data_IF_020697737248
#
_entry.id   IF_020697737248
#
_cell.length_a   1.000
_cell.length_b   1.000
_cell.length_c   1.000
_cell.angle_alpha   90.00
_cell.angle_beta   90.00
_cell.angle_gamma   90.00
#
_symmetry.space_group_name_H-M   'P 1'
#
loop_
_entity.id
_entity.type
_entity.pdbx_description
1 polymer ?
#
# COMPACT_ATOMS: atom_id res chain seq x y z
N UNK A 1 -40.15 -3.11 24.98
CA UNK A 1 -39.76 -3.34 23.73
C UNK A 1 -38.33 -3.41 23.39
N UNK A 2 -38.49 -4.90 23.15
CA UNK A 2 -36.72 -5.13 23.47
C UNK A 2 -35.90 -4.78 22.42
N UNK A 3 -34.70 -3.64 22.31
CA UNK A 3 -33.72 -3.29 21.84
C UNK A 3 -33.03 -4.78 21.27
N UNK A 4 -33.42 -4.90 19.88
CA UNK A 4 -32.51 -5.91 19.01
C UNK A 4 -30.90 -4.76 18.88
N UNK A 5 -29.91 -5.25 19.73
CA UNK A 5 -29.01 -5.60 19.80
C UNK A 5 -28.31 -5.92 18.41
N UNK A 6 -28.66 -4.92 17.21
CA UNK A 6 -27.47 -5.76 16.08
C UNK A 6 -25.92 -5.95 16.53
N UNK A 7 -25.86 -7.15 16.38
CA UNK A 7 -24.20 -7.95 16.14
C UNK A 7 -23.80 -7.31 15.13
N UNK A 8 -22.93 -6.34 15.91
CA UNK A 8 -21.64 -5.43 15.06
C UNK A 8 -20.74 -6.55 14.42
N UNK A 9 -20.92 -6.98 12.89
CA UNK A 9 -20.32 -7.84 12.46
C UNK A 9 -18.60 -7.96 12.56
N UNK A 10 -17.90 -8.72 12.44
CA UNK A 10 -16.29 -8.41 12.94
C UNK A 10 -16.09 -7.80 11.32
N UNK A 11 -15.43 -6.56 11.65
CA UNK A 11 -14.81 -5.77 10.05
C UNK A 11 -13.81 -6.53 9.84
N UNK A 12 -13.84 -7.14 8.58
CA UNK A 12 -12.90 -8.27 7.55
C UNK A 12 -11.93 -6.96 7.22
N UNK A 13 -10.67 -7.11 8.06
CA UNK A 13 -9.71 -6.22 7.52
C UNK A 13 -8.91 -6.61 5.86
N UNK A 14 -8.53 -5.81 5.26
CA UNK A 14 -7.77 -5.94 3.87
C UNK A 14 -6.64 -6.92 3.70
N UNK A 15 -6.28 -7.38 4.72
CA UNK A 15 -5.39 -8.70 4.66
C UNK A 15 -6.12 -10.06 4.55
N UNK A 16 -7.29 -9.92 5.22
CA UNK A 16 -8.06 -11.09 5.11
C UNK A 16 -8.93 -11.46 3.88
N UNK A 17 -9.10 -10.42 3.59
CA UNK A 17 -9.87 -10.47 2.12
C UNK A 17 -9.15 -10.77 0.76
N UNK A 18 -7.79 -10.23 1.05
CA UNK A 18 -6.66 -10.70 0.28
C UNK A 18 -6.10 -12.18 0.32
N UNK A 19 -6.03 -12.42 1.49
CA UNK A 19 -5.80 -14.33 2.31
C UNK A 19 -6.93 -14.84 1.20
N UNK A 20 -7.90 -14.98 1.39
CA UNK A 20 -9.19 -15.67 0.94
C UNK A 20 -8.70 -15.71 -0.63
N UNK A 21 -8.73 -14.07 -1.28
CA UNK A 21 -8.00 -14.61 -2.85
C UNK A 21 -7.15 -15.09 -3.36
N UNK A 22 -6.30 -15.21 -1.99
CA UNK A 22 -4.92 -16.04 -2.61
C UNK A 22 -5.36 -17.65 -2.39
N UNK A 23 -5.76 -17.80 -1.21
CA UNK A 23 -6.75 -19.46 -1.35
C UNK A 23 -7.66 -19.95 -1.84
N UNK A 24 -8.56 -19.05 -2.46
CA UNK A 24 -10.03 -19.60 -2.68
C UNK A 24 -9.76 -19.74 -4.29
N UNK A 25 -9.50 -18.57 -4.45
CA UNK A 25 -9.14 -17.58 -5.62
C UNK A 25 -7.74 -17.38 -6.42
N UNK A 26 -7.15 -17.98 -6.68
CA UNK A 26 -5.35 -17.68 -6.67
C UNK A 26 -5.73 -17.27 -8.26
N UNK A 27 -6.02 -17.75 -9.35
CA UNK A 27 -5.59 -17.87 -10.38
C UNK A 27 -6.39 -16.55 -11.16
N UNK A 28 -7.85 -16.55 -10.33
CA UNK A 28 -8.60 -15.20 -10.52
C UNK A 28 -7.76 -14.14 -9.91
N UNK A 29 -7.29 -13.67 -9.16
CA UNK A 29 -6.16 -12.67 -8.51
C UNK A 29 -5.06 -12.81 -9.15
N UNK A 30 -4.21 -13.60 -9.24
CA UNK A 30 -3.43 -13.51 -10.68
C UNK A 30 -3.29 -12.74 -11.46
N UNK A 31 -4.49 -13.38 -12.78
CA UNK A 31 -5.00 -12.64 -13.86
C UNK A 31 -5.78 -11.47 -13.61
N UNK A 32 -6.19 -11.18 -12.96
CA UNK A 32 -6.41 -9.34 -11.92
C UNK A 32 -5.46 -8.52 -11.76
N UNK A 33 -4.75 -8.93 -11.12
CA UNK A 33 -2.89 -8.59 -10.97
C UNK A 33 -2.35 -8.02 -12.35
N UNK A 34 -1.74 -8.94 -12.88
CA UNK A 34 -1.40 -8.99 -14.52
C UNK A 34 -2.46 -8.15 -15.29
N UNK A 35 -3.47 -8.43 -15.32
CA UNK A 35 -4.44 -7.41 -16.11
C UNK A 35 -4.45 -6.16 -15.67
N UNK A 36 -4.45 -5.83 -14.25
CA UNK A 36 -4.04 -4.04 -14.07
C UNK A 36 -2.83 -3.47 -14.50
N UNK A 37 -1.70 -4.23 -14.16
CA UNK A 37 -0.24 -4.18 -14.01
C UNK A 37 0.28 -4.02 -15.46
N UNK A 38 -0.17 -4.68 -16.38
CA UNK A 38 0.10 -4.97 -17.29
C UNK A 38 1.38 -5.95 -17.23
N UNK A 39 1.28 -6.75 -16.32
CA UNK A 39 2.09 -7.89 -16.22
C UNK A 39 2.19 -9.56 -16.70
N UNK A 40 3.79 -10.11 -16.95
CA UNK A 40 3.51 -11.28 -17.48
C UNK A 40 3.31 -12.73 -16.21
N UNK A 41 3.54 -11.60 -15.42
CA UNK A 41 3.35 -12.85 -14.13
C UNK A 41 3.69 -12.16 -12.55
N UNK A 42 3.17 -12.97 -11.33
CA UNK A 42 3.22 -12.33 -9.93
C UNK A 42 3.59 -13.61 -9.48
N UNK A 43 5.09 -13.31 -8.40
CA UNK A 43 4.91 -14.80 -7.31
C UNK A 43 4.76 -14.46 -6.10
N UNK A 44 3.94 -14.70 -4.71
CA UNK A 44 4.05 -14.29 -3.84
C UNK A 44 5.09 -14.43 -2.94
N UNK A 45 5.39 -13.71 -1.71
CA UNK A 45 6.30 -14.25 -0.60
C UNK A 45 5.88 -14.61 0.65
N UNK A 46 6.33 -15.68 1.19
CA UNK A 46 5.52 -16.69 2.21
C UNK A 46 6.78 -15.92 2.84
N UNK A 47 6.17 -16.16 4.15
CA UNK A 47 6.86 -15.72 5.49
C UNK A 47 7.79 -17.78 5.59
N UNK A 48 8.86 -16.87 6.18
CA UNK A 48 10.42 -17.92 6.01
C UNK A 48 9.65 -19.36 7.02
N UNK A 49 8.66 -19.82 7.03
CA UNK A 49 7.89 -21.09 7.24
C UNK A 49 6.60 -21.36 6.52
N UNK A 50 6.68 -21.40 5.13
CA UNK A 50 5.47 -21.89 4.75
C UNK A 50 5.09 -23.43 5.39
N UNK A 51 3.78 -23.38 5.77
CA UNK A 51 3.08 -24.30 6.08
C UNK A 51 2.90 -25.30 4.34
N UNK A 52 3.29 -26.04 4.62
CA UNK A 52 3.46 -27.19 3.08
C UNK A 52 1.66 -27.21 2.76
N UNK A 53 0.83 -27.08 3.73
CA UNK A 53 0.12 -27.22 3.55
C UNK A 53 -0.87 -25.78 3.77
N UNK A 54 -0.37 -24.80 3.83
CA UNK A 54 -1.21 -23.35 3.53
C UNK A 54 -0.42 -22.55 3.38
N UNK A 55 -0.27 -22.33 1.90
CA UNK A 55 0.50 -21.01 1.49
C UNK A 55 -0.48 -19.43 1.79
N UNK A 56 -0.38 -19.36 3.13
CA UNK A 56 -0.63 -18.14 3.76
C UNK A 56 0.30 -17.14 3.10
N UNK A 57 -0.36 -16.10 2.58
CA UNK A 57 0.17 -14.92 2.38
C UNK A 57 0.44 -14.00 4.42
N UNK A 58 1.34 -13.08 4.50
CA UNK A 58 1.59 -12.90 5.80
C UNK A 58 1.64 -10.93 5.53
N UNK A 59 1.43 -10.62 6.23
CA UNK A 59 1.63 -9.09 6.44
C UNK A 59 2.98 -8.92 7.00
N UNK A 60 3.36 -7.33 6.26
CA UNK A 60 5.26 -7.65 6.63
C UNK A 60 5.11 -6.25 6.86
N UNK A 61 5.96 -6.22 8.20
CA UNK A 61 5.92 -4.55 9.00
C UNK A 61 7.63 -3.98 8.10
N UNK A 62 7.09 -2.66 7.81
CA UNK A 62 8.03 -1.89 7.21
C UNK A 62 8.98 -2.30 6.17
N UNK A 63 10.50 -2.48 6.01
CA UNK A 63 11.04 -3.10 4.54
C UNK A 63 11.59 -4.40 5.19
N UNK A 64 10.80 -5.47 6.04
CA UNK A 64 11.39 -6.62 6.70
C UNK A 64 11.49 -7.79 5.75
N UNK A 65 10.85 -7.11 4.51
CA UNK A 65 11.06 -7.78 3.07
C UNK A 65 12.36 -7.86 2.14
N UNK A 66 12.75 -6.27 2.78
CA UNK A 66 14.48 -6.72 2.23
C UNK A 66 15.70 -7.52 2.71
N UNK A 67 16.44 -8.42 2.42
CA UNK A 67 17.51 -8.70 2.98
C UNK A 67 18.31 -8.00 3.13
N UNK A 68 19.54 -8.41 3.85
CA UNK A 68 20.79 -7.54 4.35
C UNK A 68 21.19 -6.55 3.01
N UNK A 69 21.17 -4.80 3.02
CA UNK A 69 21.37 -4.38 1.89
C UNK A 69 21.53 -3.14 2.34
N UNK A 70 22.33 -1.94 1.09
CA UNK A 70 22.20 -0.27 1.31
C UNK A 70 20.73 -0.14 2.00
N UNK A 71 20.00 -0.69 0.99
CA UNK A 71 18.37 0.22 1.40
C UNK A 71 17.73 -0.02 2.56
N UNK A 72 17.99 -1.55 3.08
CA UNK A 72 17.60 -1.75 4.44
C UNK A 72 18.05 -1.01 6.24
N UNK A 73 19.29 -0.80 5.03
CA UNK A 73 20.29 -0.32 6.43
C UNK A 73 19.99 1.46 6.31
N UNK A 74 20.01 1.74 5.17
CA UNK A 74 19.22 3.05 5.19
C UNK A 74 18.23 3.51 5.70
N UNK A 75 16.70 2.53 5.27
CA UNK A 75 15.48 2.36 6.20
C UNK A 75 15.35 2.49 7.55
N UNK A 76 16.48 1.80 8.07
CA UNK A 76 16.83 1.35 9.64
C UNK A 76 17.28 2.56 10.28
N UNK A 77 18.19 3.36 9.40
CA UNK A 77 18.90 4.42 10.21
C UNK A 77 17.99 5.75 10.49
N UNK A 78 16.69 5.94 9.02
CA UNK A 78 15.73 6.70 9.19
C UNK A 78 14.99 6.38 10.56
N UNK A 79 14.59 5.29 10.82
CA UNK A 79 13.89 5.31 12.38
C UNK A 79 14.56 4.85 13.02
N UNK A 80 16.23 4.62 13.75
CA UNK A 80 16.66 4.72 14.75
C UNK A 80 16.23 6.03 15.44
N UNK A 81 15.85 5.43 17.07
CA UNK A 81 15.35 6.70 18.03
C UNK A 81 14.56 7.30 17.69
N UNK A 82 13.53 6.86 16.82
CA UNK A 82 12.42 7.10 17.00
C UNK A 82 11.16 6.38 16.93
N UNK A 83 9.73 6.34 16.90
CA UNK A 83 9.13 5.39 17.09
C UNK A 83 8.42 5.25 15.21
N UNK A 84 9.19 4.49 14.58
CA UNK A 84 9.26 4.28 13.22
C UNK A 84 7.49 4.39 13.07
N UNK A 85 6.75 4.90 12.07
CA UNK A 85 5.54 5.01 11.15
C UNK A 85 5.29 3.13 11.55
N UNK A 86 4.13 2.57 11.85
CA UNK A 86 3.97 0.95 11.72
C UNK A 86 3.01 1.34 9.94
N UNK A 87 4.10 1.11 9.17
CA UNK A 87 3.94 1.03 8.01
C UNK A 87 3.81 -0.92 7.32
N UNK A 88 2.76 -0.92 7.14
CA UNK A 88 2.78 -2.19 6.90
C UNK A 88 2.16 -2.76 5.50
N UNK A 89 2.14 -4.00 4.89
CA UNK A 89 2.15 -4.69 3.98
C UNK A 89 1.47 -5.65 4.38
N UNK A 90 0.05 -5.86 3.14
CA UNK A 90 -0.78 -6.75 3.30
C UNK A 90 -0.26 -7.99 2.38
N UNK A 91 0.80 -8.05 1.31
CA UNK A 91 0.99 -8.37 0.93
C UNK A 91 2.60 -8.24 0.28
N UNK A 92 3.62 -8.91 0.00
CA UNK A 92 4.49 -8.75 -0.60
C UNK A 92 5.12 -9.73 -1.78
N UNK A 93 5.19 -9.54 -3.21
CA UNK A 93 5.39 -10.34 -3.86
C UNK A 93 6.92 -9.28 -4.81
N UNK A 94 6.67 -10.35 -5.82
CA UNK A 94 7.60 -10.05 -7.09
C UNK A 94 6.53 -9.91 -8.44
N UNK A 95 6.71 -8.76 -9.44
CA UNK A 95 5.82 -9.23 -10.90
C UNK A 95 7.01 -8.66 -11.88
N UNK A 96 6.34 -9.46 -12.90
CA UNK A 96 7.06 -9.16 -13.71
C UNK A 96 6.68 -8.26 -15.01
N UNK A 97 6.96 -7.32 -15.44
CA UNK A 97 6.83 -5.57 -16.01
C UNK A 97 7.31 -5.60 -17.08
N UNK A 98 6.53 -6.16 -18.17
CA UNK A 98 7.48 -6.22 -19.65
C UNK A 98 8.07 -6.78 -19.70
N UNK A 99 9.60 -6.88 -20.56
CA UNK A 99 10.47 -7.58 -20.84
C UNK A 99 11.97 -7.35 -20.08
N UNK A 100 11.93 -6.92 -18.83
CA UNK A 100 13.06 -5.93 -18.47
C UNK A 100 13.18 -6.44 -16.74
N UNK A 101 12.15 -7.46 -16.36
CA UNK A 101 12.33 -8.46 -15.49
C UNK A 101 11.63 -8.47 -14.03
N UNK A 102 12.09 -9.27 -12.76
CA UNK A 102 10.63 -9.00 -11.97
C UNK A 102 11.24 -7.56 -11.09
N UNK A 103 10.52 -6.91 -11.08
CA UNK A 103 10.24 -6.21 -9.59
C UNK A 103 9.93 -6.52 -8.79
N UNK A 104 9.74 -5.53 -7.55
CA UNK A 104 8.96 -6.08 -5.99
C UNK A 104 7.56 -5.14 -5.95
N UNK A 105 6.41 -6.09 -5.96
CA UNK A 105 5.73 -5.78 -5.71
C UNK A 105 5.31 -5.75 -4.10
N UNK A 106 5.11 -4.37 -3.84
CA UNK A 106 4.17 -4.08 -2.50
C UNK A 106 2.65 -3.94 -2.38
N UNK A 107 2.24 -4.74 -1.39
CA UNK A 107 0.72 -4.68 -1.61
C UNK A 107 0.05 -4.09 -0.48
N UNK A 108 -0.73 -3.34 -0.82
CA UNK A 108 -2.16 -2.12 0.80
C UNK A 108 -3.32 -3.05 -0.30
N UNK A 109 -4.36 -4.11 1.00
CA UNK A 109 -5.44 -3.81 0.35
C UNK A 109 -6.60 -3.05 1.57
N UNK A 110 -7.64 -2.47 1.09
CA UNK A 110 -7.91 -1.94 1.93
C UNK A 110 -9.59 -2.00 1.71
N UNK A 111 -10.36 -1.92 2.66
CA UNK A 111 -11.72 -2.48 2.97
C UNK A 111 -12.69 -1.11 3.25
N UNK A 112 -12.19 -0.04 3.73
CA UNK A 112 -13.23 1.03 3.98
C UNK A 112 -11.91 2.77 3.70
N UNK A 113 -12.85 3.44 3.03
CA UNK A 113 -12.91 4.76 2.49
C UNK A 113 -11.41 6.00 3.64
N UNK A 114 -11.56 5.39 5.20
CA UNK A 114 -10.47 5.67 6.04
C UNK A 114 -9.32 5.41 5.72
N UNK A 115 -9.28 4.28 5.06
CA UNK A 115 -7.49 4.18 4.86
C UNK A 115 -7.22 5.10 4.26
N UNK A 116 -8.02 5.39 2.79
CA UNK A 116 -7.98 6.69 2.02
C UNK A 116 -7.17 8.43 2.70
N UNK A 117 -8.03 8.19 4.03
CA UNK A 117 -8.43 9.74 4.32
C UNK A 117 -6.50 10.42 4.50
N UNK A 118 -6.64 11.05 3.96
CA UNK A 118 -5.13 12.05 3.81
C UNK A 118 -5.68 13.50 4.77
N UNK A 119 -6.64 13.94 5.77
CA UNK A 119 -7.15 14.74 6.47
C UNK A 119 -5.86 15.83 6.69
N UNK A 120 -5.95 17.14 5.85
CA UNK A 120 -4.58 17.71 5.98
C UNK A 120 -5.14 18.55 7.16
N UNK A 121 -3.65 18.28 7.86
CA UNK A 121 -3.70 18.49 9.47
C UNK A 121 -3.37 19.95 9.11
N UNK A 122 -3.42 21.02 10.01
CA UNK A 122 -3.70 22.80 9.83
C UNK A 122 -1.77 22.86 10.01
N UNK A 123 -1.36 21.97 11.06
CA UNK A 123 0.23 22.10 11.21
C UNK A 123 0.28 20.56 11.06
N UNK A 124 1.55 19.93 10.73
CA UNK A 124 2.82 18.65 11.41
C UNK A 124 3.13 19.29 12.77
N UNK A 125 2.26 19.03 14.11
CA UNK A 125 2.90 18.72 15.47
C UNK A 125 3.79 17.48 15.57
N UNK A 126 5.25 17.49 15.68
CA UNK A 126 5.93 16.16 16.49
C UNK A 126 6.48 15.44 15.48
N UNK A 127 6.69 15.75 14.02
CA UNK A 127 7.43 14.77 13.16
C UNK A 127 9.13 15.47 13.80
N UNK A 128 9.68 13.68 13.83
CA UNK A 128 11.37 13.84 13.76
C UNK A 128 11.96 15.08 12.80
N UNK A 129 12.91 15.26 12.88
CA UNK A 129 13.40 15.80 11.77
C UNK A 129 13.94 14.65 10.47
N UNK A 130 14.12 13.35 10.76
CA UNK A 130 14.52 12.46 10.22
C UNK A 130 12.85 12.44 9.12
N UNK A 131 11.99 12.11 10.12
CA UNK A 131 10.30 11.99 9.26
C UNK A 131 10.14 12.86 8.39
N UNK A 132 10.33 14.48 8.44
CA UNK A 132 10.60 15.60 7.64
C UNK A 132 11.11 15.25 6.28
N UNK A 133 12.45 14.95 6.75
CA UNK A 133 13.40 14.87 5.04
C UNK A 133 12.82 13.32 4.57
N UNK A 134 12.62 12.82 5.18
CA UNK A 134 11.80 11.26 4.50
C UNK A 134 10.36 11.83 3.57
N UNK A 135 10.16 12.52 4.02
CA UNK A 135 8.90 13.06 3.34
C UNK A 135 8.94 14.04 2.26
N UNK A 136 9.50 14.91 2.78
CA UNK A 136 10.22 16.21 1.95
C UNK A 136 10.88 15.38 0.48
N UNK A 137 11.75 14.30 0.65
CA UNK A 137 12.09 13.84 -0.44
C UNK A 137 11.45 12.62 -1.35
N UNK A 138 10.37 12.00 -0.39
CA UNK A 138 9.01 12.28 -1.24
C UNK A 138 8.47 12.88 -2.22
N UNK A 139 8.22 14.09 -1.63
CA UNK A 139 7.15 14.87 -2.71
C UNK A 139 8.06 15.31 -3.21
N UNK A 140 9.26 15.89 -3.41
CA UNK A 140 10.16 16.11 -4.46
C UNK A 140 9.84 14.75 -5.31
N UNK A 141 10.28 14.00 -5.48
CA UNK A 141 10.17 13.08 -6.27
C UNK A 141 8.66 13.04 -6.95
N UNK A 142 7.61 12.84 -6.40
CA UNK A 142 6.56 13.06 -6.74
C UNK A 142 6.35 14.62 -7.95
N UNK A 143 7.54 15.74 -7.55
CA UNK A 143 7.59 16.98 -7.64
C UNK A 143 5.60 17.67 -7.10
N UNK A 144 5.75 17.59 -5.79
CA UNK A 144 4.82 18.66 -5.22
C UNK A 144 5.35 19.12 -4.45
N UNK A 145 4.74 20.49 -4.66
CA UNK A 145 5.05 21.78 -4.14
C UNK A 145 5.57 21.78 -2.58
N UNK A 146 6.45 22.23 -1.85
CA UNK A 146 6.93 22.24 -0.26
C UNK A 146 6.50 22.43 0.46
N UNK A 147 4.42 23.40 0.06
CA UNK A 147 3.95 24.19 0.66
C UNK A 147 2.65 23.09 1.17
N UNK A 148 2.86 22.03 0.22
CA UNK A 148 1.72 20.94 0.74
C UNK A 148 1.54 20.33 1.67
N UNK A 149 1.12 20.22 2.63
CA UNK A 149 1.25 19.62 3.91
C UNK A 149 1.17 18.32 3.70
N UNK A 150 1.75 16.74 3.54
CA UNK A 150 1.69 15.83 4.16
C UNK A 150 1.30 15.18 4.96
N UNK A 151 0.22 14.56 5.59
CA UNK A 151 -0.48 14.06 6.58
C UNK A 151 0.81 12.67 7.45
N UNK A 152 1.39 13.15 8.08
CA UNK A 152 2.56 11.79 8.20
C UNK A 152 2.29 10.48 8.80
N UNK A 153 0.64 11.09 9.33
CA UNK A 153 0.65 9.49 9.84
C UNK A 153 -0.67 8.90 8.98
N UNK A 154 -1.03 9.35 7.96
CA UNK A 154 -1.47 8.55 6.76
C UNK A 154 -1.11 7.49 6.61
N UNK A 155 -1.82 6.44 6.66
CA UNK A 155 -0.46 5.27 5.91
C UNK A 155 -0.29 4.97 4.03
N UNK A 156 -1.57 5.48 3.32
CA UNK A 156 -1.57 5.91 2.52
C UNK A 156 -0.49 6.94 1.77
N UNK A 157 0.30 7.92 2.89
CA UNK A 157 1.20 8.75 2.68
C UNK A 157 2.90 8.20 3.01
N UNK A 158 2.34 7.82 4.07
CA UNK A 158 3.81 6.70 4.05
C UNK A 158 4.02 5.40 3.14
N UNK A 159 3.17 5.08 2.58
CA UNK A 159 3.19 3.82 1.55
C UNK A 159 3.58 4.73 0.12
N UNK A 160 3.44 6.06 -0.04
CA UNK A 160 4.12 7.00 -1.35
C UNK A 160 5.57 7.36 -1.01
N UNK A 161 5.51 7.74 0.26
CA UNK A 161 7.09 7.52 0.42
C UNK A 161 8.11 6.34 0.43
N UNK A 162 7.34 5.50 0.87
CA UNK A 162 8.28 3.97 1.12
C UNK A 162 8.65 3.76 -0.72
N UNK A 163 7.82 3.89 -1.59
CA UNK A 163 8.10 3.59 -3.04
C UNK A 163 9.06 5.05 -3.17
N UNK A 164 8.76 5.82 -3.12
CA UNK A 164 10.26 6.79 -3.41
C UNK A 164 11.66 6.84 -2.71
N UNK A 165 11.16 6.32 -1.54
CA UNK A 165 12.84 6.20 -0.67
C UNK A 165 13.04 4.65 -1.83
N UNK A 166 12.26 3.71 -2.10
CA UNK A 166 13.16 2.42 -2.29
C UNK A 166 13.79 2.65 -3.62
N UNK A 167 12.86 3.99 -4.58
CA UNK A 167 13.31 4.14 -5.61
C UNK A 167 14.69 4.83 -6.01
N UNK A 168 14.87 5.28 -4.94
CA UNK A 168 16.09 6.36 -4.40
C UNK A 168 17.05 5.27 -4.42
N UNK A 169 16.92 4.36 -3.83
CA UNK A 169 17.85 3.56 -3.32
C UNK A 169 17.92 2.13 -4.52
N UNK A 170 17.69 2.44 -5.68
CA UNK A 170 18.27 1.47 -7.04
C UNK A 170 16.61 0.70 -6.78
N UNK A 171 16.17 0.01 -6.04
CA UNK A 171 15.22 -1.01 -5.91
C UNK A 171 14.34 -0.56 -6.95
N UNK A 172 14.08 -1.57 -7.63
CA UNK A 172 12.90 -1.74 -8.28
C UNK A 172 11.87 -2.30 -7.93
N UNK A 173 10.97 -1.62 -7.66
CA UNK A 173 9.63 -1.78 -6.90
C UNK A 173 8.63 -0.68 -7.73
N UNK A 174 6.91 -1.33 -7.20
CA UNK A 174 5.52 -2.04 -8.02
C UNK A 174 4.68 -1.23 -6.58
N UNK A 175 3.96 -0.48 -6.59
CA UNK A 175 2.93 -0.56 -5.30
C UNK A 175 1.87 -0.86 -6.19
N UNK A 176 0.59 -2.11 -5.60
CA UNK A 176 -0.80 -2.49 -5.76
C UNK A 176 -1.00 -1.72 -4.92
N UNK A 177 -2.60 -1.16 -5.12
CA UNK A 177 -3.25 -0.93 -3.91
C UNK A 177 -4.48 -1.46 -4.30
N UNK A 178 -5.46 -2.24 -4.22
CA UNK A 178 -6.50 -3.36 -3.99
C UNK A 178 -7.23 -2.46 -3.06
N UNK A 179 -8.07 -2.47 -3.61
CA UNK A 179 -9.87 -1.43 -3.38
C UNK A 179 -11.08 -2.97 -3.42
N UNK A 180 -10.80 -3.28 -2.31
CA UNK A 180 -12.20 -3.64 -1.80
C UNK A 180 -13.41 -3.24 -2.06
N UNK A 181 -14.22 -3.63 -3.10
CA UNK A 181 -15.89 -2.99 -3.27
C UNK A 181 -17.18 -3.77 -2.81
N UNK A 182 -18.27 -3.70 -2.24
CA UNK A 182 -19.00 -3.74 -1.59
C UNK A 182 -20.54 -3.40 -2.29
N UNK A 183 -21.61 -4.30 -3.50
CA UNK A 183 -22.57 -3.03 -3.83
C UNK A 183 -23.50 -3.16 -2.56
N UNK A 184 -23.84 -3.84 -1.39
CA UNK A 184 -24.69 -3.82 -0.51
C UNK A 184 -24.44 -3.41 0.33
N UNK A 185 -23.05 -3.67 1.12
CA UNK A 185 -23.07 -3.27 2.62
C UNK A 185 -21.09 -2.36 2.81
N UNK A 186 -20.84 -2.09 1.22
CA UNK A 186 -19.54 -1.29 1.78
C UNK A 186 -19.37 -0.72 0.55
N UNK A 187 -18.18 -0.01 0.50
CA UNK A 187 -17.69 1.26 -0.26
C UNK A 187 -18.09 0.68 -1.83
N UNK A 188 -18.70 1.66 -2.94
CA UNK A 188 -18.91 1.05 -4.13
C UNK A 188 -17.31 1.80 -4.79
N UNK A 189 -17.02 0.91 -6.32
CA UNK A 189 -16.36 1.57 -6.81
C UNK A 189 -16.28 2.86 -7.01
N UNK A 190 -17.09 3.31 -7.17
CA UNK A 190 -17.66 4.96 -7.22
C UNK A 190 -16.59 5.84 -6.06
N UNK A 191 -16.92 4.94 -5.21
CA UNK A 191 -16.79 5.71 -3.65
C UNK A 191 -15.20 5.93 -3.33
N UNK A 192 -14.47 4.76 -4.10
CA UNK A 192 -13.27 4.17 -4.42
C UNK A 192 -12.21 5.14 -4.90
N UNK A 193 -13.20 5.30 -6.20
CA UNK A 193 -12.60 5.94 -6.90
C UNK A 193 -12.71 7.59 -6.71
N UNK A 194 -13.58 8.36 -6.18
CA UNK A 194 -13.89 9.57 -5.55
C UNK A 194 -12.62 9.70 -3.94
N UNK A 195 -12.79 8.59 -3.54
CA UNK A 195 -11.67 8.77 -2.37
C UNK A 195 -10.17 8.59 -3.25
N UNK A 196 -9.77 8.08 -3.81
CA UNK A 196 -8.30 8.23 -4.83
C UNK A 196 -8.16 9.24 -4.98
N UNK A 197 -9.02 10.07 -6.08
CA UNK A 197 -9.15 11.50 -6.78
C UNK A 197 -9.15 12.47 -5.61
N UNK A 198 -9.53 12.47 -4.47
CA UNK A 198 -9.63 13.41 -3.54
C UNK A 198 -8.42 13.46 -2.53
N UNK A 199 -7.82 12.42 -2.73
CA UNK A 199 -6.35 11.93 -2.17
C UNK A 199 -5.06 12.59 -3.13
N UNK A 200 -5.64 12.01 -4.13
CA UNK A 200 -4.63 12.87 -5.27
C UNK A 200 -4.27 14.14 -5.12
N UNK A 201 -5.45 14.72 -5.14
CA UNK A 201 -5.61 16.23 -5.59
C UNK A 201 -5.07 17.06 -3.75
N UNK A 202 -5.33 16.50 -2.57
CA UNK A 202 -5.16 16.68 -1.50
C UNK A 202 -3.58 16.96 -1.53
N UNK A 203 -3.04 16.05 -1.98
CA UNK A 203 -1.69 15.84 -1.95
C UNK A 203 -0.88 16.35 -2.86
N UNK A 204 -1.60 16.81 -3.74
CA UNK A 204 -1.06 17.42 -4.90
C UNK A 204 -0.62 16.56 -5.86
N UNK A 205 -0.82 15.54 -6.02
CA UNK A 205 0.09 14.34 -6.89
C UNK A 205 -0.32 14.48 -8.27
N UNK A 206 0.81 14.68 -9.53
CA UNK A 206 0.18 14.77 -10.51
C UNK A 206 0.57 13.18 -11.30
N UNK A 207 -0.33 12.83 -12.05
CA UNK A 207 -0.57 11.51 -12.74
C UNK A 207 0.82 11.61 -14.04
N UNK A 208 1.85 12.54 -14.13
CA UNK A 208 2.59 12.98 -14.87
C UNK A 208 3.61 11.90 -14.45
N UNK A 209 4.32 12.15 -13.28
CA UNK A 209 5.20 11.62 -12.74
C UNK A 209 5.46 9.62 -12.67
N UNK A 210 7.28 9.86 -12.73
CA UNK A 210 7.57 8.73 -12.83
C UNK A 210 7.03 7.23 -12.14
N UNK A 211 6.98 8.01 -10.65
CA UNK A 211 6.71 7.04 -9.50
C UNK A 211 5.16 7.19 -9.74
N UNK A 212 4.08 7.90 -10.10
CA UNK A 212 3.10 7.56 -10.63
C UNK A 212 2.43 6.22 -11.19
N UNK A 213 2.98 6.03 -12.14
CA UNK A 213 3.37 5.25 -13.12
C UNK A 213 3.49 3.60 -12.47
N UNK A 214 3.96 3.64 -11.44
CA UNK A 214 4.62 2.71 -10.29
C UNK A 214 3.51 2.17 -9.37
N UNK A 215 2.54 2.96 -9.30
CA UNK A 215 1.33 2.86 -8.70
C UNK A 215 0.14 1.78 -9.35
N UNK A 216 -0.32 1.07 -8.99
CA UNK A 216 -1.34 0.42 -9.89
C UNK A 216 -2.73 0.42 -8.95
N UNK A 217 -3.93 -0.16 -9.34
CA UNK A 217 -5.09 -0.24 -8.57
C UNK A 217 -5.43 -1.16 -9.08
N UNK A 218 -6.27 -1.89 -8.61
CA UNK A 218 -7.08 -2.97 -8.21
C UNK A 218 -8.45 -2.94 -7.44
N UNK A 219 -9.69 -3.31 -8.17
CA UNK A 219 -11.40 -3.20 -7.69
C UNK A 219 -11.37 -4.86 -7.71
N UNK A 220 -11.00 -5.08 -6.51
CA UNK A 220 -12.21 -6.66 -5.90
C UNK A 220 -13.42 -6.49 -5.44
N UNK A 221 -14.30 -7.53 -5.70
CA UNK A 221 -15.57 -7.60 -4.72
C UNK A 221 -14.64 -8.35 -3.27
N UNK A 222 -15.50 -8.08 -1.95
CA UNK A 222 -15.47 -9.01 -1.31
C UNK A 222 -16.15 -10.18 -1.31
N UNK A 223 -15.32 -11.29 -0.67
CA UNK A 223 -15.72 -12.46 -1.27
C UNK A 223 -16.10 -13.35 0.32
#
# INVERSE_FOLDING_TARGET
MPTVKTAKRPTVTGHEMLCRYVTDKPRQLKTKICKAMNAGGVVWRHASKPNIDSPEICTWDGLSFLGNGKAKSAWEMLWKGSNAPALRWDAIGRVQIGNVGWNWLLVSAMTHLDLMSVATPKRQSNLTPAMATYLSDAKRKYKVDDNVIWPAKSSYVQQLAALAFLRNHGVCVELLNIYMFDADNGPSKHDWQSAIDSSHQALAISDYTALRRRMHQLFLPVI
#
